data_IF_153430225618
#
_entry.id   IF_153430225618
#
_cell.length_a   1.000
_cell.length_b   1.000
_cell.length_c   1.000
_cell.angle_alpha   90.00
_cell.angle_beta   90.00
_cell.angle_gamma   90.00
#
_symmetry.space_group_name_H-M   'P 1'
#
loop_
_entity.id
_entity.type
_entity.pdbx_description
1 polymer ?
#
# COMPACT_ATOMS: atom_id res chain seq x y z
N UNK A 1 13.31 -10.25 -31.71
CA UNK A 1 14.10 -10.23 -30.52
C UNK A 1 14.19 -9.12 -29.55
N UNK A 2 13.64 -7.86 -29.88
CA UNK A 2 13.14 -6.77 -29.29
C UNK A 2 12.23 -6.79 -28.14
N UNK A 3 11.16 -7.34 -29.21
CA UNK A 3 9.92 -8.24 -28.03
C UNK A 3 9.93 -8.74 -26.88
N UNK A 4 11.07 -9.13 -26.86
CA UNK A 4 11.36 -10.70 -25.77
C UNK A 4 12.40 -9.23 -24.67
N UNK A 5 12.75 -8.66 -25.05
CA UNK A 5 13.44 -7.60 -24.17
C UNK A 5 12.29 -6.95 -23.22
N UNK A 6 11.66 -6.31 -23.97
CA UNK A 6 10.55 -5.25 -23.28
C UNK A 6 9.57 -6.11 -22.78
N UNK A 7 9.14 -7.72 -22.89
CA UNK A 7 8.43 -8.09 -21.92
C UNK A 7 9.27 -8.48 -21.08
N UNK A 8 10.63 -9.39 -20.85
CA UNK A 8 11.35 -9.34 -19.93
C UNK A 8 11.58 -8.08 -18.89
N UNK A 9 11.65 -7.00 -18.91
CA UNK A 9 11.22 -5.80 -18.70
C UNK A 9 10.66 -5.50 -17.79
N UNK A 10 9.33 -5.68 -18.34
CA UNK A 10 8.13 -5.48 -18.17
C UNK A 10 7.64 -6.45 -17.12
N UNK A 11 8.07 -7.81 -17.32
CA UNK A 11 7.89 -9.23 -16.50
C UNK A 11 8.50 -8.83 -15.19
N UNK A 12 9.80 -7.66 -15.18
CA UNK A 12 10.79 -7.81 -13.74
C UNK A 12 10.24 -6.57 -13.15
N UNK A 13 9.80 -5.64 -13.69
CA UNK A 13 9.53 -4.41 -12.93
C UNK A 13 8.43 -4.33 -12.35
N UNK A 14 6.99 -5.14 -13.18
CA UNK A 14 5.52 -4.96 -13.21
C UNK A 14 5.05 -6.52 -12.38
N UNK A 15 5.79 -7.53 -12.55
CA UNK A 15 4.94 -8.60 -11.88
C UNK A 15 6.25 -9.71 -11.05
N UNK A 16 7.48 -9.27 -11.24
CA UNK A 16 8.37 -9.26 -10.19
C UNK A 16 8.76 -10.91 -10.53
N UNK A 17 10.25 -11.30 -10.55
CA UNK A 17 11.03 -12.38 -11.03
C UNK A 17 10.73 -13.65 -10.10
N UNK A 18 10.15 -13.12 -9.03
CA UNK A 18 10.06 -14.04 -7.58
C UNK A 18 8.92 -13.68 -6.91
N UNK A 19 7.78 -14.16 -6.51
CA UNK A 19 6.62 -14.09 -6.06
C UNK A 19 6.93 -13.39 -4.42
N UNK A 20 7.75 -13.56 -3.94
CA UNK A 20 8.13 -13.38 -2.29
C UNK A 20 9.41 -11.83 -2.78
N UNK A 21 9.26 -10.90 -4.09
CA UNK A 21 10.81 -10.10 -4.37
C UNK A 21 9.97 -9.24 -4.75
N UNK A 22 8.62 -9.38 -5.12
CA UNK A 22 8.25 -8.59 -6.12
C UNK A 22 7.69 -6.77 -4.70
N UNK A 23 8.23 -7.29 -4.00
CA UNK A 23 7.20 -5.88 -2.69
C UNK A 23 8.35 -4.75 -3.00
N UNK A 24 9.83 -5.11 -3.03
CA UNK A 24 11.12 -4.90 -3.01
C UNK A 24 11.25 -3.65 -4.16
N UNK A 25 11.27 -4.55 -5.41
CA UNK A 25 10.86 -4.05 -6.62
C UNK A 25 9.56 -2.83 -6.70
N UNK A 26 8.75 -2.84 -6.70
CA UNK A 26 7.23 -2.20 -5.86
C UNK A 26 7.72 -0.95 -5.03
N UNK A 27 8.58 -1.56 -4.06
CA UNK A 27 9.04 -0.20 -3.26
C UNK A 27 9.95 0.89 -3.74
N UNK A 28 10.59 0.32 -4.74
CA UNK A 28 12.21 0.98 -5.50
C UNK A 28 11.23 1.92 -6.45
N UNK A 29 10.23 1.40 -7.30
CA UNK A 29 9.43 2.17 -8.34
C UNK A 29 8.85 3.17 -7.23
N UNK A 30 7.92 2.92 -6.27
CA UNK A 30 7.14 3.71 -5.48
C UNK A 30 7.81 4.75 -5.12
N UNK A 31 9.00 4.70 -4.32
CA UNK A 31 10.04 5.49 -4.10
C UNK A 31 10.57 7.08 -4.74
N UNK A 32 11.26 5.98 -6.00
CA UNK A 32 11.14 7.01 -7.55
C UNK A 32 10.53 7.76 -7.96
N UNK A 33 9.05 7.35 -8.08
CA UNK A 33 8.40 7.75 -8.77
C UNK A 33 7.67 8.71 -7.45
N UNK A 34 7.83 8.78 -6.03
CA UNK A 34 7.32 9.77 -5.34
C UNK A 34 8.46 11.25 -5.16
N UNK A 35 9.93 10.79 -5.27
CA UNK A 35 10.99 11.27 -5.79
C UNK A 35 11.03 12.42 -6.94
N UNK A 36 10.19 11.84 -7.94
CA UNK A 36 9.82 12.57 -9.45
C UNK A 36 9.18 13.77 -8.75
N UNK A 37 8.22 13.36 -8.45
CA UNK A 37 6.81 13.86 -8.25
C UNK A 37 6.82 15.16 -6.71
N UNK A 38 8.28 14.77 -5.47
CA UNK A 38 8.52 16.03 -4.88
C UNK A 38 9.37 17.34 -5.59
N UNK A 39 10.95 16.35 -6.22
CA UNK A 39 11.82 17.44 -6.73
C UNK A 39 11.29 17.37 -8.18
N UNK A 40 10.84 16.81 -9.48
CA UNK A 40 11.15 17.19 -10.41
C UNK A 40 9.34 18.12 -11.08
N UNK A 41 8.91 17.65 -10.38
CA UNK A 41 7.31 18.18 -11.05
C UNK A 41 6.56 19.04 -10.09
N UNK A 42 7.45 19.13 -8.69
CA UNK A 42 7.52 19.94 -7.08
C UNK A 42 5.53 19.68 -6.85
N UNK A 43 4.86 19.09 -7.07
CA UNK A 43 3.96 18.58 -6.59
C UNK A 43 3.53 18.91 -5.17
N UNK A 44 2.61 19.84 -4.53
CA UNK A 44 2.41 19.79 -2.89
C UNK A 44 1.82 18.91 -2.40
N UNK A 45 1.94 18.54 -1.33
CA UNK A 45 1.93 17.35 -0.49
C UNK A 45 -0.10 17.14 -0.34
N UNK A 46 -0.16 17.98 -1.07
CA UNK A 46 -2.25 17.70 -0.90
C UNK A 46 -1.97 17.35 -2.43
N UNK A 47 -1.85 17.16 -3.49
CA UNK A 47 -1.84 16.34 -4.99
C UNK A 47 -1.06 15.22 -5.04
N UNK A 48 0.17 14.91 -3.79
CA UNK A 48 0.59 13.64 -3.83
C UNK A 48 -0.15 12.57 -3.10
N UNK A 49 -1.10 13.27 -2.31
CA UNK A 49 -1.56 12.67 -1.26
C UNK A 49 -3.31 11.97 -2.18
N UNK A 50 -3.29 13.13 -2.68
CA UNK A 50 -5.00 12.82 -3.44
C UNK A 50 -4.81 12.12 -4.93
N UNK A 51 -3.10 12.17 -5.21
CA UNK A 51 -3.04 11.12 -6.07
C UNK A 51 -2.84 9.27 -5.81
N UNK A 52 -1.75 9.04 -4.23
CA UNK A 52 -1.87 8.13 -3.67
C UNK A 52 -3.26 7.46 -3.42
N UNK A 53 -4.28 8.27 -2.78
CA UNK A 53 -5.84 8.01 -2.41
C UNK A 53 -6.03 7.00 -3.67
N UNK A 54 -6.27 8.02 -4.85
CA UNK A 54 -6.83 7.64 -5.98
C UNK A 54 -6.27 6.46 -6.86
N UNK A 55 -4.94 6.37 -6.46
CA UNK A 55 -4.29 5.02 -7.19
C UNK A 55 -4.51 3.71 -6.36
N UNK A 56 -4.51 4.11 -4.87
CA UNK A 56 -5.08 2.91 -3.92
C UNK A 56 -6.37 2.53 -4.22
N UNK A 57 -7.43 3.38 -4.86
CA UNK A 57 -8.91 2.71 -4.61
C UNK A 57 -9.26 1.97 -6.45
N UNK A 58 -8.05 2.77 -7.08
CA UNK A 58 -8.03 1.88 -8.18
C UNK A 58 -7.62 0.83 -8.20
N UNK A 59 -6.20 0.52 -7.29
CA UNK A 59 -5.92 -0.76 -7.52
C UNK A 59 -6.73 -1.69 -6.38
N UNK A 60 -7.47 -1.25 -5.52
CA UNK A 60 -8.76 -2.25 -4.43
C UNK A 60 -9.47 -2.84 -5.42
N UNK A 61 -10.02 -1.90 -6.05
CA UNK A 61 -11.41 -1.78 -7.35
C UNK A 61 -10.82 -3.02 -8.28
N UNK A 62 -9.85 -2.39 -8.54
CA UNK A 62 -9.29 -3.92 -9.62
C UNK A 62 -9.39 -5.18 -9.39
N UNK A 63 -8.94 -5.63 -8.26
CA UNK A 63 -8.62 -6.21 -7.33
C UNK A 63 -9.81 -7.14 -6.65
N UNK A 64 -9.82 -6.77 -5.38
CA UNK A 64 -10.70 -7.43 -4.50
C UNK A 64 -12.08 -7.39 -4.78
N UNK A 65 -12.51 -5.83 -5.51
CA UNK A 65 -13.69 -5.28 -5.61
C UNK A 65 -14.36 -5.60 -6.96
N UNK A 66 -13.32 -6.10 -8.02
CA UNK A 66 -13.46 -6.13 -9.18
C UNK A 66 -14.67 -6.95 -9.82
N UNK A 67 -15.25 -7.33 -8.77
CA UNK A 67 -16.69 -8.09 -9.06
C UNK A 67 -18.16 -7.13 -9.30
N UNK A 68 -17.69 -6.67 -8.00
CA UNK A 68 -18.97 -5.69 -7.82
C UNK A 68 -18.53 -4.33 -8.49
N UNK A 69 -17.26 -4.07 -9.09
CA UNK A 69 -16.89 -3.36 -10.29
C UNK A 69 -17.99 -3.19 -11.47
N UNK A 70 -17.30 -4.38 -11.79
CA UNK A 70 -17.96 -5.22 -13.21
C UNK A 70 -19.27 -5.09 -13.20
N UNK A 71 -20.13 -5.05 -11.95
CA UNK A 71 -21.77 -5.50 -11.76
C UNK A 71 -22.20 -4.19 -11.68
N UNK A 72 -21.16 -2.97 -11.39
CA UNK A 72 -22.09 -1.56 -10.84
C UNK A 72 -21.72 -0.65 -11.98
N UNK A 73 -20.39 -0.93 -12.98
CA UNK A 73 -19.90 -0.42 -14.32
C UNK A 73 -19.52 -1.09 -15.36
N UNK A 74 -20.65 -1.92 -16.00
CA UNK A 74 -20.33 -2.77 -17.26
C UNK A 74 -19.55 -2.19 -17.99
N UNK A 75 -19.61 -0.49 -18.53
CA UNK A 75 -18.47 0.05 -19.46
C UNK A 75 -17.48 -0.16 -19.05
N UNK A 76 -16.34 -0.40 -17.89
CA UNK A 76 -15.42 -0.50 -17.45
C UNK A 76 -14.49 -1.28 -17.90
N UNK A 77 -15.49 -2.44 -18.60
CA UNK A 77 -14.60 -3.23 -19.06
C UNK A 77 -13.65 -2.57 -20.86
N UNK A 78 -13.30 -1.46 -20.80
CA UNK A 78 -12.98 -0.87 -21.90
C UNK A 78 -11.49 -0.37 -20.93
N UNK A 79 -11.84 -0.78 -19.85
CA UNK A 79 -10.46 -0.17 -19.11
C UNK A 79 -9.54 -1.40 -18.86
N UNK A 80 -9.62 -2.17 -19.49
CA UNK A 80 -9.04 -3.40 -19.67
C UNK A 80 -7.53 -3.25 -20.64
N UNK A 81 -7.58 -2.47 -21.06
CA UNK A 81 -6.02 -2.01 -21.59
C UNK A 81 -4.94 -1.67 -20.42
N UNK A 82 -5.47 -0.83 -19.30
CA UNK A 82 -4.78 -0.83 -18.37
C UNK A 82 -4.15 -2.36 -17.71
N UNK A 83 -5.20 -3.24 -17.38
CA UNK A 83 -4.27 -4.15 -16.68
C UNK A 83 -3.57 -5.01 -17.92
N UNK A 84 -3.93 -4.65 -19.06
CA UNK A 84 -2.70 -5.61 -20.06
C UNK A 84 -1.10 -4.52 -19.70
N UNK A 85 -1.28 -2.95 -19.44
CA UNK A 85 -0.13 -2.55 -19.23
C UNK A 85 0.69 -3.23 -17.75
N UNK A 86 -0.51 -3.12 -16.37
CA UNK A 86 0.39 -3.23 -15.62
C UNK A 86 -0.01 -4.63 -14.88
N UNK A 87 -0.36 -5.66 -15.57
CA UNK A 87 -0.63 -6.63 -15.24
C UNK A 87 -1.08 -7.26 -14.04
N UNK A 88 -0.89 -6.65 -12.74
CA UNK A 88 -1.81 -6.81 -11.61
C UNK A 88 -1.37 -6.06 -10.39
N UNK A 89 -2.54 -5.24 -9.84
CA UNK A 89 -2.44 -3.95 -9.19
C UNK A 89 -1.38 -4.16 -7.60
N UNK A 90 -0.98 -5.22 -7.60
CA UNK A 90 0.48 -5.26 -6.50
C UNK A 90 1.47 -5.01 -7.27
N UNK A 91 1.89 -3.96 -7.71
CA UNK A 91 2.85 -3.14 -8.29
C UNK A 91 3.17 -1.72 -7.29
N UNK A 92 4.31 -0.84 -7.68
CA UNK A 92 4.63 0.10 -7.20
C UNK A 92 4.04 1.42 -7.75
N UNK A 93 2.69 1.14 -8.38
CA UNK A 93 1.85 2.51 -7.79
C UNK A 93 0.67 2.28 -7.02
N UNK A 94 -0.11 1.12 -7.40
CA UNK A 94 -1.45 1.12 -6.72
C UNK A 94 -0.65 0.46 -5.42
N UNK A 95 0.12 -0.28 -5.24
CA UNK A 95 0.46 -0.69 -3.87
C UNK A 95 1.56 0.33 -2.92
N UNK A 96 3.06 0.24 -3.78
CA UNK A 96 4.14 0.48 -3.14
C UNK A 96 3.57 2.06 -2.82
N UNK A 97 3.22 2.70 -3.75
CA UNK A 97 3.62 4.42 -3.96
C UNK A 97 2.34 4.63 -2.25
N UNK A 98 1.41 4.23 -2.44
CA UNK A 98 0.09 4.86 -1.18
C UNK A 98 0.93 4.74 0.05
N UNK A 99 1.31 3.58 0.21
CA UNK A 99 2.49 3.31 1.44
C UNK A 99 3.29 4.11 1.51
N UNK A 100 4.21 4.22 0.88
CA UNK A 100 5.36 5.27 0.92
C UNK A 100 5.13 6.76 0.95
N UNK A 101 3.54 7.25 -0.06
CA UNK A 101 3.71 8.50 0.40
C UNK A 101 2.63 8.72 1.83
N UNK A 102 2.56 7.50 2.40
CA UNK A 102 1.64 7.39 3.89
C UNK A 102 2.93 7.66 4.63
N UNK A 103 4.13 6.95 4.58
CA UNK A 103 5.58 7.28 5.53
C UNK A 103 6.11 8.84 4.92
N UNK A 104 6.02 9.04 4.03
CA UNK A 104 6.86 10.96 3.47
C UNK A 104 5.59 11.81 4.53
N UNK A 105 4.17 11.57 4.72
CA UNK A 105 2.97 12.36 5.08
C UNK A 105 3.81 12.49 6.78
N UNK A 106 3.78 11.34 6.89
CA UNK A 106 4.19 11.12 8.74
C UNK A 106 5.51 11.66 8.97
N UNK A 107 6.40 11.99 7.79
CA UNK A 107 7.78 12.54 8.31
C UNK A 107 7.30 14.17 8.34
N UNK A 108 6.83 14.51 6.93
CA UNK A 108 5.97 16.09 6.86
C UNK A 108 5.18 16.76 7.97
N UNK A 109 4.65 16.29 8.62
CA UNK A 109 3.88 16.11 9.61
C UNK A 109 3.79 15.61 11.17
N UNK A 110 5.82 15.47 11.23
CA UNK A 110 5.66 14.60 12.55
C UNK A 110 5.70 15.50 13.52
N UNK A 111 5.60 17.12 13.38
CA UNK A 111 5.39 18.04 15.01
C UNK A 111 3.62 18.27 14.94
N UNK A 112 3.02 17.63 14.02
CA UNK A 112 1.65 17.30 14.38
C UNK A 112 0.97 16.21 14.84
N UNK A 113 1.66 15.27 15.14
CA UNK A 113 1.30 14.45 15.22
C UNK A 113 1.42 13.70 16.58
N UNK A 114 0.48 13.83 17.61
CA UNK A 114 0.49 13.76 19.09
C UNK A 114 0.18 12.10 19.78
N UNK A 115 0.75 12.05 20.36
CA UNK A 115 0.29 9.95 21.41
C UNK A 115 -1.01 10.17 20.98
N UNK A 116 -1.46 8.60 20.65
CA UNK A 116 -2.83 8.72 21.56
C UNK A 116 -2.92 7.19 21.24
N UNK A 117 -4.17 6.86 21.31
CA UNK A 117 -4.30 4.81 21.64
C UNK A 117 -4.32 4.57 20.23
N UNK A 118 -3.16 4.75 18.90
CA UNK A 118 -3.15 4.26 17.90
C UNK A 118 -3.23 2.48 18.13
N UNK A 119 -2.53 1.75 18.83
CA UNK A 119 -2.65 0.70 19.03
C UNK A 119 -4.25 -0.35 19.60
N UNK A 120 -5.25 0.86 20.33
CA UNK A 120 -6.64 0.40 19.62
C UNK A 120 -7.22 0.25 18.44
N UNK A 121 -6.76 1.66 17.79
CA UNK A 121 -7.09 1.81 16.55
C UNK A 121 -6.77 1.06 15.71
N UNK A 122 -5.44 0.36 15.83
CA UNK A 122 -5.15 -0.57 14.98
C UNK A 122 -6.03 -1.76 14.88
N UNK A 123 -6.04 -2.39 16.05
CA UNK A 123 -6.98 -3.65 16.72
C UNK A 123 -8.80 -3.01 15.89
N UNK A 124 -8.85 -2.10 16.27
CA UNK A 124 -10.09 -1.84 15.85
C UNK A 124 -10.41 -1.84 14.32
N UNK A 125 -9.56 -1.03 13.13
CA UNK A 125 -9.56 -1.60 12.18
C UNK A 125 -8.85 -2.83 11.34
N UNK A 126 -8.37 -3.28 12.36
CA UNK A 126 -8.23 -5.17 12.05
C UNK A 126 -9.28 -5.97 11.48
N UNK A 127 -10.22 -5.62 13.07
CA UNK A 127 -11.44 -6.13 12.92
C UNK A 127 -12.36 -5.84 11.75
N UNK A 128 -12.62 -4.61 11.61
CA UNK A 128 -13.09 -3.93 10.51
C UNK A 128 -12.56 -4.49 8.87
N UNK A 129 -11.36 -4.75 9.02
CA UNK A 129 -10.46 -5.39 7.98
C UNK A 129 -11.15 -7.22 7.78
N UNK A 130 -11.09 -7.93 9.13
CA UNK A 130 -11.73 -9.47 9.04
C UNK A 130 -12.84 -9.07 8.58
N UNK A 131 -13.69 -8.16 9.13
CA UNK A 131 -15.00 -8.04 8.49
C UNK A 131 -15.24 -8.21 6.96
N UNK A 132 -14.74 -6.95 6.55
CA UNK A 132 -14.20 -6.67 4.97
C UNK A 132 -14.05 -7.99 4.43
N UNK A 133 -13.17 -8.15 4.78
CA UNK A 133 -12.74 -10.17 4.11
C UNK A 133 -14.40 -10.99 4.02
N UNK A 134 -14.44 -10.92 5.32
CA UNK A 134 -15.61 -12.21 5.51
C UNK A 134 -16.80 -11.62 4.71
N UNK A 135 -17.21 -10.16 4.78
CA UNK A 135 -18.40 -10.06 3.66
C UNK A 135 -17.85 -10.15 2.11
N UNK A 136 -16.51 -9.68 1.68
CA UNK A 136 -15.93 -10.54 0.66
C UNK A 136 -16.19 -11.89 0.17
N UNK A 137 -15.81 -12.68 0.58
CA UNK A 137 -15.66 -14.38 0.67
C UNK A 137 -17.21 -14.58 0.67
N UNK A 138 -18.16 -14.17 1.33
CA UNK A 138 -19.23 -14.40 1.72
C UNK A 138 -20.14 -14.07 -0.08
N UNK A 139 -20.19 -12.83 0.18
CA UNK A 139 -20.65 -12.32 -1.34
C UNK A 139 -20.42 -12.46 -2.75
N UNK A 140 -18.71 -12.33 -2.84
CA UNK A 140 -17.92 -12.35 -4.16
C UNK A 140 -17.31 -13.70 -4.39
N UNK A 141 -17.20 -15.07 -3.72
CA UNK A 141 -16.59 -16.07 -3.75
C UNK A 141 -14.53 -15.87 -3.92
N UNK A 142 -14.52 -16.83 -4.05
CA UNK A 142 -12.96 -16.81 -4.54
C UNK A 142 -12.35 -15.84 -5.39
N UNK A 143 -11.92 -14.43 -5.12
CA UNK A 143 -10.93 -13.42 -5.77
C UNK A 143 -10.10 -13.27 -5.05
N UNK A 144 -9.10 -12.78 -5.64
CA UNK A 144 -7.40 -12.30 -5.15
C UNK A 144 -8.25 -11.58 -4.15
N UNK A 145 -7.68 -11.52 -2.72
CA UNK A 145 -7.75 -11.15 -1.94
C UNK A 145 -6.38 -10.14 -0.96
N UNK A 146 -6.05 -9.61 -1.96
CA UNK A 146 -4.93 -8.46 -1.58
C UNK A 146 -4.67 -7.81 -1.31
N UNK A 147 -5.99 -6.77 -1.52
CA UNK A 147 -6.18 -5.36 -1.40
C UNK A 147 -7.13 -4.62 -0.88
N UNK A 148 -7.58 -4.52 0.53
CA UNK A 148 -8.48 -4.17 1.41
C UNK A 148 -8.51 -2.72 1.22
N UNK A 149 -10.06 -1.97 1.75
CA UNK A 149 -9.80 -0.88 1.72
C UNK A 149 -9.45 -0.25 3.66
N UNK A 150 -9.72 -1.19 4.17
CA UNK A 150 -8.88 -0.98 5.62
C UNK A 150 -7.54 -0.72 6.16
N UNK A 151 -6.75 -1.60 4.75
CA UNK A 151 -5.44 -1.67 4.78
C UNK A 151 -4.68 -0.58 4.96
N UNK A 152 -5.06 0.33 4.32
CA UNK A 152 -4.26 1.67 4.81
C UNK A 152 -4.14 2.56 6.14
N UNK A 153 -5.54 2.12 6.86
CA UNK A 153 -5.98 2.73 8.36
C UNK A 153 -5.31 1.85 9.07
N UNK A 154 -5.16 0.56 9.14
CA UNK A 154 -4.20 -0.76 9.58
C UNK A 154 -2.46 -0.50 9.81
N UNK A 155 -2.33 -0.22 9.02
CA UNK A 155 -0.99 0.02 8.87
C UNK A 155 -0.78 1.23 9.55
N UNK A 156 -1.10 2.66 8.75
CA UNK A 156 -1.10 3.93 9.44
C UNK A 156 -1.00 3.78 11.40
N UNK A 157 -1.83 2.88 11.70
CA UNK A 157 -1.92 3.12 12.90
C UNK A 157 -1.17 1.82 13.58
N UNK A 158 -1.05 1.20 13.18
CA UNK A 158 0.21 0.37 12.99
C UNK A 158 1.71 0.65 13.43
N UNK A 159 1.86 1.60 12.44
CA UNK A 159 3.03 2.47 12.54
C UNK A 159 3.47 3.40 13.60
N UNK A 160 2.04 4.25 13.40
CA UNK A 160 1.93 5.25 14.88
C UNK A 160 2.36 4.95 15.93
N UNK A 161 1.24 3.63 16.42
CA UNK A 161 1.63 2.83 17.59
C UNK A 161 3.12 2.49 17.78
N UNK A 162 3.65 1.90 17.03
CA UNK A 162 5.13 1.31 16.88
C UNK A 162 6.13 2.49 17.39
N UNK A 163 5.70 3.61 16.51
CA UNK A 163 6.84 5.25 16.68
C UNK A 163 6.41 5.73 18.02
N UNK A 164 5.35 5.07 18.76
CA UNK A 164 5.66 5.97 20.15
C UNK A 164 5.40 4.95 21.24
N UNK A 165 5.78 3.34 20.83
CA UNK A 165 6.60 2.63 22.06
C UNK A 165 7.80 3.13 22.61
N UNK A 166 8.35 3.28 23.76
CA UNK A 166 9.36 4.04 24.07
C UNK A 166 10.32 2.75 24.51
N UNK A 167 11.01 2.43 23.16
CA UNK A 167 12.00 1.35 23.18
C UNK A 167 13.18 1.67 23.47
N UNK A 168 13.35 2.63 23.92
CA UNK A 168 14.87 2.69 24.71
C UNK A 168 14.79 2.53 25.67
N UNK A 169 13.55 2.71 26.68
CA UNK A 169 13.78 2.34 28.26
C UNK A 169 13.90 0.73 28.82
N UNK A 170 13.10 0.12 28.08
CA UNK A 170 13.03 -1.29 27.59
C UNK A 170 14.32 -2.17 27.30
N UNK A 171 14.90 -1.60 26.37
CA UNK A 171 16.54 -1.30 25.56
C UNK A 171 17.42 -1.26 26.77
N UNK A 172 17.44 -0.32 27.40
CA UNK A 172 18.42 -0.25 28.31
C UNK A 172 18.59 -1.34 29.73
N UNK A 173 17.21 -1.26 29.77
CA UNK A 173 17.07 -2.34 31.27
C UNK A 173 17.35 -3.69 30.68
N UNK A 174 16.84 -4.29 29.10
CA UNK A 174 17.57 -5.22 28.99
C UNK A 174 19.04 -5.32 28.56
N UNK A 175 19.79 -4.44 28.20
CA UNK A 175 21.46 -4.38 28.36
C UNK A 175 21.96 -4.35 29.05
N UNK A 176 21.53 -3.26 30.28
CA UNK A 176 22.06 -3.73 32.21
C UNK A 176 21.79 -4.59 32.47
N UNK A 177 20.74 -5.90 32.17
CA UNK A 177 20.66 -7.09 32.56
C UNK A 177 21.68 -7.90 32.16
N UNK A 178 22.11 -8.54 30.64
CA UNK A 178 22.91 -8.68 30.30
C UNK A 178 24.07 -8.36 30.38
N UNK A 179 24.75 -7.26 31.58
CA UNK A 179 25.91 -6.99 31.75
C UNK A 179 26.31 -7.28 33.31
N UNK A 180 25.40 -7.86 34.05
CA UNK A 180 25.71 -8.67 35.04
C UNK A 180 25.63 -9.83 35.20
#
# INVERSE_FOLDING_TARGET
AAGNILELARRFFLIGSYIQLWYLLATVAAVLFLYLLVTRFRWNVKGIVAAAVLLYLTGVFHNTYRHVFDTVLPAANEIQWYLSVFATARNGFFFGFPFVTMGYLFRVKADRIRKSAYGWYTVFFLVLMMLEEWIITQKIGESSHDMYLMTPLVTANLFLAAAFVPVGERMGAAAKTMRR
#
